data_IF_884944437694
#
_entry.id   IF_884944437694
#
_cell.length_a   1.000
_cell.length_b   1.000
_cell.length_c   1.000
_cell.angle_alpha   90.00
_cell.angle_beta   90.00
_cell.angle_gamma   90.00
#
_symmetry.space_group_name_H-M   'P 1'
#
loop_
_entity.id
_entity.type
_entity.pdbx_description
1 polymer ?
#
# COMPACT_ATOMS: atom_id res chain seq x y z
N UNK A 1 14.71 15.18 5.09
CA UNK A 1 15.67 16.21 4.57
C UNK A 1 17.24 16.10 5.35
N UNK A 2 17.76 15.83 4.38
CA UNK A 2 19.72 15.74 5.11
C UNK A 2 20.36 16.75 4.66
N UNK A 3 21.19 17.06 5.68
CA UNK A 3 22.17 18.65 5.63
C UNK A 3 23.64 17.40 4.43
N UNK A 4 23.88 19.04 3.24
CA UNK A 4 25.07 18.72 2.91
C UNK A 4 25.47 19.79 3.03
N UNK A 5 27.01 20.15 3.39
CA UNK A 5 27.51 21.52 3.09
C UNK A 5 27.03 22.58 4.12
N UNK A 6 26.21 22.10 5.55
CA UNK A 6 25.62 22.69 6.12
C UNK A 6 26.43 23.61 7.48
N UNK A 7 27.01 24.41 6.77
CA UNK A 7 28.24 24.80 7.56
C UNK A 7 28.05 26.63 7.96
N UNK A 8 28.33 26.69 8.96
CA UNK A 8 28.27 28.28 9.33
C UNK A 8 26.90 29.28 9.23
N UNK A 9 25.73 28.88 9.24
CA UNK A 9 24.67 29.07 8.53
C UNK A 9 23.65 30.15 9.65
N UNK A 10 23.68 31.46 9.07
CA UNK A 10 22.73 32.26 10.13
C UNK A 10 21.19 32.75 9.35
N UNK A 11 21.29 32.34 7.84
CA UNK A 11 19.88 32.27 7.02
C UNK A 11 19.56 31.10 6.34
N UNK A 12 18.47 30.57 6.60
CA UNK A 12 17.61 29.61 5.87
C UNK A 12 16.71 29.44 5.32
N UNK A 13 15.78 29.88 3.99
CA UNK A 13 14.54 30.13 4.41
C UNK A 13 14.73 29.25 2.32
N UNK A 14 13.38 28.30 2.56
CA UNK A 14 13.18 27.90 1.61
C UNK A 14 11.81 27.47 1.75
N UNK A 15 10.92 26.99 0.65
CA UNK A 15 9.87 26.48 0.29
C UNK A 15 9.66 25.35 -0.10
N UNK A 16 9.48 24.02 0.81
CA UNK A 16 8.64 22.70 -0.33
C UNK A 16 7.94 22.56 -0.82
N UNK A 17 7.55 22.04 -2.09
CA UNK A 17 6.37 21.74 -2.45
C UNK A 17 6.20 20.00 -2.98
N UNK A 18 4.93 19.59 -2.99
CA UNK A 18 4.45 18.43 -3.88
C UNK A 18 2.96 18.41 -3.84
N UNK A 19 2.61 17.53 -4.76
CA UNK A 19 1.33 17.09 -4.69
C UNK A 19 -0.15 17.14 -3.68
N UNK A 20 -0.52 18.13 -3.48
CA UNK A 20 -1.63 18.06 -2.28
C UNK A 20 -3.26 16.54 -2.48
N UNK A 21 -3.36 16.57 -3.83
CA UNK A 21 -4.11 15.41 -4.29
C UNK A 21 -3.44 14.24 -4.11
N UNK A 22 -2.04 13.86 -3.98
CA UNK A 22 -1.38 12.21 -3.63
C UNK A 22 -1.06 12.43 -2.35
N UNK A 23 -0.55 13.59 -1.73
CA UNK A 23 0.05 13.88 0.14
C UNK A 23 -0.68 15.15 0.73
N UNK A 24 -0.94 14.30 1.71
CA UNK A 24 -1.98 15.32 2.74
C UNK A 24 -0.51 15.61 3.92
N UNK A 25 -0.64 16.54 4.19
CA UNK A 25 0.69 17.04 5.50
C UNK A 25 -0.52 16.76 6.68
N UNK A 26 0.82 15.42 7.42
CA UNK A 26 0.41 15.61 8.87
C UNK A 26 0.55 16.09 9.94
N UNK A 27 2.12 15.85 9.82
CA UNK A 27 3.03 16.45 10.91
C UNK A 27 4.69 17.00 10.23
N UNK A 28 5.34 17.89 11.38
CA UNK A 28 6.88 17.83 11.39
C UNK A 28 7.33 16.65 12.57
N UNK A 29 8.29 15.82 12.30
CA UNK A 29 9.23 14.89 13.35
C UNK A 29 10.90 15.34 12.95
N UNK A 30 11.67 15.05 14.00
CA UNK A 30 12.52 14.81 13.80
C UNK A 30 13.73 16.45 13.96
N UNK A 31 13.07 17.17 14.09
CA UNK A 31 13.89 18.86 14.18
C UNK A 31 14.79 18.83 15.07
N UNK A 32 15.91 19.39 13.72
CA UNK A 32 16.89 19.19 14.39
C UNK A 32 17.70 20.23 15.41
N UNK A 33 18.15 19.71 16.80
CA UNK A 33 18.38 20.24 17.72
C UNK A 33 19.10 21.44 17.88
N UNK A 34 20.87 21.40 17.01
CA UNK A 34 21.86 21.44 16.26
C UNK A 34 21.55 23.03 16.03
N UNK A 35 20.43 22.72 14.84
CA UNK A 35 20.23 24.40 14.35
C UNK A 35 19.12 25.05 15.21
N UNK A 36 18.70 24.59 16.80
CA UNK A 36 17.34 24.90 17.37
C UNK A 36 16.05 24.82 16.60
N UNK A 37 15.80 24.09 15.72
CA UNK A 37 14.83 24.32 14.83
C UNK A 37 13.57 23.66 15.72
N UNK A 38 12.26 24.48 15.98
CA UNK A 38 11.35 24.17 16.27
C UNK A 38 9.96 23.99 15.39
N UNK A 39 9.26 23.67 15.84
CA UNK A 39 7.73 24.14 15.22
C UNK A 39 7.55 25.81 14.16
N UNK A 40 8.03 26.98 14.84
CA UNK A 40 8.08 28.25 14.92
C UNK A 40 8.73 28.48 13.28
N UNK A 41 9.50 27.92 13.39
CA UNK A 41 10.35 27.73 11.86
C UNK A 41 9.64 27.50 10.49
N UNK A 42 8.73 27.16 10.83
CA UNK A 42 7.43 26.82 9.57
C UNK A 42 6.17 27.19 9.65
N UNK A 43 5.93 27.18 8.05
CA UNK A 43 4.50 28.04 8.32
C UNK A 43 3.74 27.10 7.82
N UNK A 44 2.98 26.26 8.08
CA UNK A 44 1.93 24.99 8.09
C UNK A 44 0.41 25.34 7.17
N UNK A 45 0.47 26.70 7.14
CA UNK A 45 -1.20 26.88 6.44
C UNK A 45 -1.72 26.27 5.17
N UNK A 46 -0.34 27.02 4.60
CA UNK A 46 -0.39 26.55 3.08
C UNK A 46 -0.18 24.86 2.56
N UNK A 47 0.42 24.33 4.00
CA UNK A 47 0.84 22.62 3.81
C UNK A 47 -0.65 22.01 3.54
N UNK A 48 -1.49 22.26 4.29
CA UNK A 48 -2.76 21.26 4.34
C UNK A 48 -4.27 21.89 2.80
N UNK A 49 -3.36 22.65 2.70
CA UNK A 49 -4.27 23.38 1.23
C UNK A 49 -3.49 23.74 0.08
N UNK A 50 -2.15 23.68 -0.16
CA UNK A 50 -1.71 23.49 -1.02
C UNK A 50 -0.32 22.89 -1.98
N UNK A 51 -0.56 22.21 -0.86
CA UNK A 51 1.02 21.01 -0.64
C UNK A 51 2.30 22.08 -0.46
N UNK A 52 2.40 23.43 0.32
CA UNK A 52 3.56 24.11 0.09
C UNK A 52 3.60 24.41 1.90
N UNK A 53 5.18 23.88 1.93
CA UNK A 53 5.37 24.15 3.49
C UNK A 53 6.85 25.25 3.29
N UNK A 54 6.55 26.43 4.20
CA UNK A 54 7.63 27.52 4.28
C UNK A 54 8.67 27.17 5.24
N UNK A 55 9.63 27.19 5.29
CA UNK A 55 10.40 27.14 6.20
C UNK A 55 11.79 27.99 6.09
N UNK A 56 11.88 28.60 7.67
CA UNK A 56 12.53 30.11 8.24
C UNK A 56 13.20 30.00 8.80
N UNK A 57 14.35 30.05 9.31
CA UNK A 57 15.60 29.55 10.34
C UNK A 57 16.13 31.01 9.85
N UNK A 58 16.57 31.60 11.19
CA UNK A 58 17.13 32.81 11.43
C UNK A 58 18.41 32.30 12.55
N UNK A 59 19.13 32.64 12.64
CA UNK A 59 20.56 32.88 14.12
C UNK A 59 21.44 33.78 14.23
N UNK A 60 21.59 34.02 15.04
CA UNK A 60 22.21 35.65 15.51
C UNK A 60 24.02 34.47 15.63
N UNK A 61 23.93 33.52 16.21
CA UNK A 61 25.43 32.92 16.09
C UNK A 61 25.41 31.84 14.99
N UNK A 62 26.64 32.06 13.84
CA UNK A 62 26.59 30.39 13.21
C UNK A 62 26.84 29.40 13.41
N UNK A 63 25.54 28.52 12.92
CA UNK A 63 24.93 27.27 13.21
C UNK A 63 25.73 26.17 11.67
N UNK A 64 26.32 25.02 12.57
CA UNK A 64 27.31 24.09 11.66
C UNK A 64 26.29 22.48 12.08
N UNK A 65 25.80 22.08 10.72
CA UNK A 65 25.41 20.52 11.17
C UNK A 65 26.44 19.64 10.26
N UNK A 66 26.84 18.45 10.73
CA UNK A 66 27.24 17.31 10.54
C UNK A 66 26.32 17.02 8.72
N UNK A 67 27.40 16.47 7.99
CA UNK A 67 26.73 16.63 6.64
C UNK A 67 25.91 15.00 6.79
N UNK A 68 25.03 14.71 5.75
CA UNK A 68 23.97 13.84 5.87
C UNK A 68 23.13 13.40 7.10
N UNK A 69 23.35 14.25 8.53
CA UNK A 69 22.53 14.70 8.87
C UNK A 69 20.75 15.26 9.33
N UNK A 70 20.00 14.78 9.94
CA UNK A 70 18.42 14.86 9.43
C UNK A 70 18.52 16.56 9.90
N UNK A 71 17.68 17.30 9.07
CA UNK A 71 17.13 18.67 9.21
C UNK A 71 16.01 18.55 10.07
N UNK A 72 15.14 17.70 9.34
CA UNK A 72 13.68 17.13 9.55
C UNK A 72 12.90 16.84 8.71
N UNK A 73 11.64 15.68 9.31
CA UNK A 73 11.51 15.15 9.01
C UNK A 73 9.60 15.62 8.38
N UNK A 74 9.04 15.57 7.29
CA UNK A 74 7.63 15.77 7.04
C UNK A 74 6.69 14.64 6.70
N UNK A 75 6.31 14.70 7.36
CA UNK A 75 4.79 12.98 7.41
C UNK A 75 3.82 13.76 6.81
N UNK A 76 3.56 12.68 6.23
CA UNK A 76 2.42 12.58 5.13
C UNK A 76 1.39 11.73 5.74
N UNK A 77 0.19 11.30 5.01
CA UNK A 77 -0.76 10.56 4.99
C UNK A 77 -0.94 10.26 3.23
N UNK A 78 -0.59 9.03 2.85
CA UNK A 78 -1.15 9.15 1.83
C UNK A 78 -2.46 8.86 0.92
N UNK A 79 -2.78 9.58 0.29
CA UNK A 79 -4.44 9.91 -0.43
C UNK A 79 -4.36 10.24 -1.55
N UNK A 80 -3.47 9.58 -2.55
CA UNK A 80 -3.62 9.37 -3.75
C UNK A 80 -4.27 7.59 -4.45
N UNK A 81 -4.07 7.96 -5.49
CA UNK A 81 -4.86 6.57 -6.32
C UNK A 81 -3.18 5.30 -6.45
N UNK A 82 -3.73 4.61 -6.31
CA UNK A 82 -2.35 3.25 -6.74
C UNK A 82 -1.82 3.94 -8.28
N UNK A 83 -0.65 3.38 -8.08
CA UNK A 83 0.17 3.95 -9.18
C UNK A 83 0.89 5.46 -9.09
N UNK A 84 -0.06 6.32 -8.32
CA UNK A 84 0.70 7.81 -8.37
C UNK A 84 1.52 8.21 -7.41
N UNK A 85 2.25 9.27 -7.91
CA UNK A 85 3.44 9.41 -7.25
C UNK A 85 3.60 10.90 -7.21
N UNK A 86 4.22 11.35 -5.71
CA UNK A 86 4.35 12.83 -5.82
C UNK A 86 5.53 13.08 -5.58
N UNK A 87 6.81 14.00 -5.95
CA UNK A 87 8.06 14.48 -5.89
C UNK A 87 7.88 15.77 -4.45
N UNK A 88 8.85 15.38 -3.59
CA UNK A 88 8.51 16.72 -2.70
C UNK A 88 10.14 17.04 -2.42
N UNK A 89 10.83 18.48 -2.57
CA UNK A 89 11.63 19.35 -3.20
C UNK A 89 11.51 20.26 -2.06
N UNK A 90 12.35 21.04 -1.81
CA UNK A 90 12.68 22.36 -2.15
C UNK A 90 12.34 23.12 -3.44
N UNK A 91 11.68 24.60 -3.31
CA UNK A 91 11.72 25.21 -4.61
C UNK A 91 13.11 25.97 -4.58
N UNK A 92 13.36 25.70 -5.95
CA UNK A 92 14.66 26.42 -6.61
C UNK A 92 14.40 26.95 -7.72
N UNK A 93 14.71 28.05 -8.36
CA UNK A 93 14.81 29.26 -7.40
C UNK A 93 13.75 30.06 -6.34
N UNK A 94 13.97 30.76 -5.31
CA UNK A 94 13.23 31.06 -4.13
C UNK A 94 14.31 30.78 -2.79
N UNK A 95 14.82 30.03 -2.95
CA UNK A 95 15.32 29.48 -1.65
C UNK A 95 16.47 30.91 -1.33
N UNK A 96 16.90 31.19 -0.05
CA UNK A 96 17.40 32.08 0.43
C UNK A 96 18.30 31.41 1.84
N UNK A 97 20.04 31.46 1.41
CA UNK A 97 20.95 30.83 2.46
C UNK A 97 21.94 31.91 2.02
N UNK A 98 22.41 32.27 3.94
CA UNK A 98 23.26 32.77 4.11
C UNK A 98 24.90 32.00 5.20
N UNK A 99 25.56 32.17 4.89
CA UNK A 99 26.51 31.62 5.69
C UNK A 99 27.64 32.57 6.17
N UNK A 100 28.14 33.07 7.64
CA UNK A 100 29.13 33.78 8.55
C UNK A 100 30.43 33.12 7.79
N UNK A 101 31.19 33.50 6.94
CA UNK A 101 32.53 33.32 6.91
C UNK A 101 33.60 34.46 7.31
N UNK A 102 33.90 34.30 9.02
CA UNK A 102 34.88 35.09 9.59
C UNK A 102 34.24 36.91 10.32
N UNK A 103 32.67 36.53 9.50
CA UNK A 103 32.23 38.05 10.48
C UNK A 103 31.66 38.54 8.48
N UNK A 104 31.86 38.09 7.79
CA UNK A 104 30.87 38.37 6.16
C UNK A 104 29.78 37.17 6.00
N UNK A 105 28.93 37.59 5.40
CA UNK A 105 27.50 37.00 4.75
C UNK A 105 27.67 36.51 3.72
N UNK A 106 28.15 35.74 3.21
CA UNK A 106 27.96 35.04 1.92
C UNK A 106 26.81 34.30 1.53
N UNK A 107 25.72 34.41 0.81
CA UNK A 107 25.05 33.77 -0.11
C UNK A 107 25.64 32.50 -0.68
N UNK A 108 24.19 31.53 -0.85
CA UNK A 108 24.89 29.90 -0.82
C UNK A 108 23.72 29.92 -2.03
N UNK A 109 24.01 29.43 -3.30
CA UNK A 109 22.93 28.20 -3.57
C UNK A 109 21.96 27.05 -3.09
N UNK A 110 20.67 26.78 -3.23
CA UNK A 110 20.02 25.72 -3.19
C UNK A 110 20.28 24.61 -4.04
N UNK A 111 20.95 23.43 -4.17
CA UNK A 111 20.77 22.80 -5.17
C UNK A 111 19.62 21.22 -4.52
N UNK A 112 18.69 21.41 -4.87
CA UNK A 112 17.39 20.62 -4.23
C UNK A 112 18.00 19.63 -4.46
N UNK A 113 17.92 18.18 -3.95
CA UNK A 113 18.10 16.60 -4.52
C UNK A 113 16.33 16.49 -4.22
N UNK A 114 15.39 16.22 -5.09
CA UNK A 114 13.75 15.70 -5.09
C UNK A 114 13.95 14.54 -4.49
N UNK A 115 12.97 14.32 -3.88
CA UNK A 115 12.44 12.98 -3.44
C UNK A 115 11.08 12.59 -4.47
N UNK A 116 10.86 10.86 -4.29
CA UNK A 116 9.48 10.95 -4.88
C UNK A 116 8.75 9.68 -3.81
N UNK A 117 7.65 10.17 -3.51
CA UNK A 117 6.90 9.12 -2.40
C UNK A 117 5.84 8.62 -3.30
N UNK A 118 5.83 7.32 -3.48
CA UNK A 118 5.16 6.21 -4.68
C UNK A 118 3.58 6.10 -3.96
N UNK A 119 2.89 6.15 -4.28
CA UNK A 119 1.40 5.81 -3.88
C UNK A 119 0.95 3.75 -4.27
N UNK A 120 1.28 3.03 -3.03
CA UNK A 120 0.69 1.52 -3.58
C UNK A 120 -0.42 0.87 -2.78
N UNK A 121 -1.51 0.32 -2.92
CA UNK A 121 -2.11 -0.05 -2.28
C UNK A 121 -1.63 -1.46 -1.56
N UNK A 122 -2.21 -1.76 -0.20
CA UNK A 122 -1.81 -2.54 0.36
C UNK A 122 -2.16 -4.02 -0.24
N UNK A 123 -1.32 -5.02 -0.26
CA UNK A 123 -1.88 -5.98 -0.84
C UNK A 123 -3.12 -6.89 -0.87
N UNK A 124 -3.53 -7.01 -1.43
CA UNK A 124 -5.34 -7.69 -1.07
C UNK A 124 -5.06 -8.66 -0.58
N UNK A 125 -5.97 -8.47 1.09
CA UNK A 125 -6.03 -9.56 1.28
C UNK A 125 -7.17 -10.42 1.62
N UNK A 126 -7.94 -10.34 0.77
CA UNK A 126 -9.14 -10.89 1.04
C UNK A 126 -8.85 -12.14 0.57
N UNK A 127 -9.48 -13.09 1.17
CA UNK A 127 -9.54 -14.59 0.37
C UNK A 127 -10.58 -14.95 -0.87
N UNK A 128 -9.85 -15.12 -1.79
CA UNK A 128 -10.62 -15.04 -3.23
C UNK A 128 -10.51 -16.65 -3.39
N UNK A 129 -11.85 -17.02 -4.31
CA UNK A 129 -12.34 -18.42 -5.05
C UNK A 129 -12.10 -17.82 -6.48
N UNK A 130 -11.41 -18.50 -7.42
CA UNK A 130 -11.93 -18.06 -8.83
C UNK A 130 -11.75 -19.41 -9.55
N UNK A 131 -11.98 -19.43 -11.20
CA UNK A 131 -12.11 -20.48 -11.89
C UNK A 131 -11.92 -20.05 -13.46
N UNK A 132 -11.08 -20.79 -13.93
CA UNK A 132 -10.33 -20.77 -15.25
C UNK A 132 -11.12 -20.02 -16.16
N UNK A 133 -10.82 -19.37 -17.16
CA UNK A 133 -11.75 -19.32 -18.19
C UNK A 133 -11.66 -20.56 -19.23
N UNK A 134 -12.15 -21.26 -19.86
CA UNK A 134 -11.98 -22.17 -21.14
C UNK A 134 -13.33 -22.20 -21.83
N UNK A 135 -12.69 -22.74 -23.20
CA UNK A 135 -13.90 -22.80 -23.92
C UNK A 135 -13.66 -24.31 -24.58
N UNK A 136 -14.91 -24.51 -24.96
CA UNK A 136 -15.11 -26.21 -25.54
C UNK A 136 -16.33 -26.04 -26.54
N UNK A 137 -15.99 -26.64 -27.65
CA UNK A 137 -17.26 -27.12 -28.34
C UNK A 137 -18.27 -28.11 -27.83
N UNK A 138 -19.36 -28.21 -28.52
CA UNK A 138 -20.26 -29.13 -27.94
C UNK A 138 -19.99 -30.90 -28.20
N UNK A 139 -19.98 -31.26 -27.09
CA UNK A 139 -19.68 -32.65 -26.81
C UNK A 139 -18.31 -32.74 -26.78
N UNK A 140 -18.48 -31.46 -25.77
CA UNK A 140 -15.92 -31.62 -25.16
C UNK A 140 -16.64 -31.47 -23.85
N UNK A 141 -15.26 -32.67 -23.39
CA UNK A 141 -15.04 -32.39 -21.73
C UNK A 141 -14.43 -31.54 -21.57
N UNK A 142 -14.94 -30.53 -20.82
CA UNK A 142 -14.04 -29.26 -20.82
C UNK A 142 -14.02 -29.61 -18.69
N UNK A 143 -12.33 -29.05 -18.69
CA UNK A 143 -11.87 -29.06 -17.28
C UNK A 143 -11.62 -27.66 -16.74
N UNK A 144 -12.45 -27.24 -16.16
CA UNK A 144 -12.33 -25.81 -15.56
C UNK A 144 -11.53 -26.06 -14.16
N UNK A 145 -10.49 -25.22 -13.88
CA UNK A 145 -9.60 -24.85 -12.74
C UNK A 145 -10.28 -23.88 -12.13
N UNK A 146 -10.43 -24.50 -10.25
CA UNK A 146 -10.91 -23.82 -9.76
C UNK A 146 -9.69 -23.75 -8.23
N UNK A 147 -9.16 -21.95 -8.09
CA UNK A 147 -8.54 -22.06 -7.61
C UNK A 147 -8.34 -20.86 -6.64
N UNK A 148 -7.43 -21.29 -5.09
CA UNK A 148 -7.93 -19.63 -4.15
C UNK A 148 -6.02 -18.54 -4.40
N UNK A 149 -6.82 -17.67 -3.69
CA UNK A 149 -5.54 -16.57 -3.28
C UNK A 149 -5.74 -16.16 -2.54
N UNK A 150 -5.12 -15.71 -1.50
CA UNK A 150 -4.83 -15.14 -0.01
C UNK A 150 -5.88 -16.72 0.86
N UNK A 151 -4.87 -18.01 0.33
CA UNK A 151 -5.41 -19.25 1.46
C UNK A 151 -4.38 -19.39 2.35
N UNK A 152 -4.32 -18.16 3.46
CA UNK A 152 -3.02 -18.45 4.70
C UNK A 152 -4.21 -18.57 5.81
N UNK A 153 -3.63 -19.65 6.77
CA UNK A 153 -4.28 -19.63 8.27
C UNK A 153 -6.10 -20.08 8.26
N UNK A 154 -6.46 -20.69 6.79
CA UNK A 154 -7.90 -21.21 6.86
C UNK A 154 -8.61 -22.36 7.54
N UNK A 155 -9.15 -21.94 8.63
CA UNK A 155 -9.57 -23.44 9.16
C UNK A 155 -10.36 -24.23 8.66
N UNK A 156 -11.23 -23.75 8.38
CA UNK A 156 -12.51 -24.09 7.45
C UNK A 156 -12.67 -23.33 6.14
N UNK A 157 -13.52 -23.75 5.22
CA UNK A 157 -14.77 -23.07 4.17
C UNK A 157 -15.64 -24.26 3.54
N UNK A 158 -16.92 -24.07 3.53
CA UNK A 158 -17.70 -24.41 2.60
C UNK A 158 -18.12 -23.74 1.29
N UNK A 159 -18.03 -23.57 0.10
CA UNK A 159 -18.46 -23.48 -1.16
C UNK A 159 -19.37 -24.50 -1.99
N UNK A 160 -20.24 -23.72 -2.91
CA UNK A 160 -21.24 -24.42 -4.06
C UNK A 160 -20.50 -23.76 -5.04
N UNK A 161 -20.75 -24.92 -5.91
CA UNK A 161 -20.29 -24.58 -7.37
C UNK A 161 -21.74 -24.08 -8.27
N UNK A 162 -21.85 -23.34 -9.09
CA UNK A 162 -23.21 -23.71 -9.52
C UNK A 162 -23.12 -23.51 -11.22
N UNK A 163 -23.94 -24.07 -12.00
CA UNK A 163 -23.72 -23.90 -13.55
C UNK A 163 -24.99 -24.01 -14.64
N UNK A 164 -24.73 -23.59 -15.22
CA UNK A 164 -26.25 -24.03 -16.18
C UNK A 164 -26.43 -24.92 -16.63
N UNK A 165 -27.09 -26.28 -16.36
CA UNK A 165 -27.73 -27.44 -16.56
C UNK A 165 -27.87 -27.60 -17.80
N UNK A 166 -28.44 -26.75 -18.53
CA UNK A 166 -29.19 -26.70 -20.10
C UNK A 166 -28.03 -26.63 -20.97
N UNK A 167 -27.03 -26.18 -20.62
CA UNK A 167 -25.53 -25.90 -21.49
C UNK A 167 -24.53 -27.08 -21.22
N UNK A 168 -24.35 -27.38 -19.74
CA UNK A 168 -23.36 -27.97 -19.22
C UNK A 168 -23.75 -29.23 -17.81
N UNK A 169 -23.27 -30.48 -18.20
CA UNK A 169 -23.45 -31.62 -17.58
C UNK A 169 -22.06 -32.16 -17.16
N UNK A 170 -22.26 -31.94 -15.68
CA UNK A 170 -20.90 -32.91 -14.59
C UNK A 170 -20.74 -34.04 -14.85
N UNK A 171 -19.12 -34.06 -15.75
CA UNK A 171 -18.69 -35.55 -15.68
C UNK A 171 -18.15 -36.24 -14.45
N UNK A 172 -17.29 -35.42 -14.13
CA UNK A 172 -15.88 -35.65 -12.59
C UNK A 172 -15.33 -34.44 -12.33
N UNK A 173 -14.87 -34.65 -11.10
CA UNK A 173 -14.17 -33.61 -10.08
C UNK A 173 -13.24 -34.02 -9.94
N UNK A 174 -12.17 -33.74 -10.72
CA UNK A 174 -10.34 -34.15 -9.97
C UNK A 174 -9.10 -33.34 -10.03
N UNK A 175 -8.03 -33.91 -9.62
CA UNK A 175 -6.76 -32.61 -9.20
C UNK A 175 -7.02 -32.37 -8.29
N UNK A 176 -7.10 -32.84 -7.16
CA UNK A 176 -7.95 -31.74 -6.09
C UNK A 176 -6.03 -31.27 -5.12
N UNK A 177 -5.82 -30.47 -4.61
CA UNK A 177 -5.01 -30.11 -4.03
C UNK A 177 -4.40 -31.05 -2.86
N UNK A 178 -3.13 -31.72 -2.57
CA UNK A 178 -3.08 -32.27 -1.89
C UNK A 178 -3.06 -32.19 -0.09
N UNK A 179 -3.17 -30.45 0.04
CA UNK A 179 -3.78 -30.26 1.20
C UNK A 179 -5.05 -30.63 1.71
N UNK A 180 -5.96 -31.14 1.31
CA UNK A 180 -7.16 -31.73 1.16
C UNK A 180 -7.76 -33.21 1.43
N UNK A 181 -6.26 -33.99 1.50
CA UNK A 181 -6.25 -35.05 1.51
C UNK A 181 -6.93 -35.88 2.31
N UNK A 182 -7.82 -35.44 3.26
CA UNK A 182 -8.95 -36.14 3.76
C UNK A 182 -10.37 -35.74 3.74
N UNK A 183 -10.82 -35.28 3.02
CA UNK A 183 -11.75 -34.74 2.67
C UNK A 183 -12.31 -35.38 1.18
N UNK A 184 -13.49 -36.45 1.82
CA UNK A 184 -14.62 -36.95 0.46
C UNK A 184 -14.87 -35.91 0.23
N UNK A 185 -14.82 -35.17 -1.55
CA UNK A 185 -15.45 -34.89 -2.51
C UNK A 185 -16.70 -35.82 -2.15
N UNK A 186 -17.66 -35.45 -1.68
CA UNK A 186 -19.18 -36.04 -1.82
C UNK A 186 -19.66 -35.51 -3.22
N UNK A 187 -19.31 -36.25 -4.57
CA UNK A 187 -19.67 -35.86 -5.39
C UNK A 187 -21.40 -35.46 -5.62
N UNK A 188 -21.76 -34.20 -6.43
CA UNK A 188 -22.90 -34.27 -6.05
C UNK A 188 -24.09 -35.32 -6.15
N UNK A 189 -24.73 -35.69 -5.20
CA UNK A 189 -25.92 -36.30 -5.25
C UNK A 189 -26.71 -35.97 -6.67
N UNK A 190 -27.19 -36.65 -7.55
CA UNK A 190 -28.03 -36.14 -8.16
C UNK A 190 -29.33 -35.66 -8.12
N UNK A 191 -29.83 -35.04 -6.76
CA UNK A 191 -30.43 -34.49 -5.93
C UNK A 191 -31.55 -34.08 -7.38
N UNK A 192 -32.30 -34.69 -8.01
CA UNK A 192 -33.47 -33.48 -8.80
C UNK A 192 -34.68 -32.57 -8.44
N UNK A 193 -33.78 -32.12 -7.43
CA UNK A 193 -33.88 -30.18 -6.60
C UNK A 193 -33.50 -29.41 -7.96
N UNK A 194 -34.45 -28.53 -8.53
CA UNK A 194 -34.66 -27.80 -9.74
C UNK A 194 -33.11 -26.64 -8.58
N UNK A 195 -33.10 -26.57 -7.49
CA UNK A 195 -32.42 -25.60 -7.07
C UNK A 195 -30.89 -25.56 -7.31
N UNK A 196 -30.59 -24.58 -8.05
CA UNK A 196 -28.84 -24.27 -8.82
C UNK A 196 -27.61 -24.31 -7.97
N UNK A 197 -28.32 -25.76 -7.02
CA UNK A 197 -26.62 -26.14 -6.17
C UNK A 197 -26.47 -27.15 -6.66
N UNK A 198 -25.71 -27.18 -7.43
CA UNK A 198 -25.23 -29.29 -8.15
C UNK A 198 -23.75 -29.08 -7.55
N UNK A 199 -23.01 -28.93 -6.61
CA UNK A 199 -21.94 -29.24 -5.68
C UNK A 199 -21.51 -28.70 -4.68
N UNK A 200 -21.22 -29.31 -3.79
CA UNK A 200 -20.15 -29.03 -2.47
C UNK A 200 -19.41 -28.72 -2.02
N UNK A 201 -18.45 -27.89 -1.66
CA UNK A 201 -17.12 -28.32 -1.76
C UNK A 201 -16.63 -27.97 0.19
N UNK A 202 -16.67 -28.98 0.78
CA UNK A 202 -16.39 -28.48 2.70
C UNK A 202 -14.79 -28.82 2.23
N UNK A 203 -13.80 -27.92 3.77
CA UNK A 203 -12.91 -28.29 4.11
C UNK A 203 -13.13 -27.74 5.13
N UNK A 204 -12.70 -28.74 6.39
CA UNK A 204 -12.09 -29.14 8.00
C UNK A 204 -11.27 -29.66 8.20
N UNK A 205 -10.00 -28.78 8.73
CA UNK A 205 -8.78 -29.08 9.57
C UNK A 205 -9.19 -29.68 10.78
N UNK A 206 -9.24 -31.06 10.98
CA UNK A 206 -9.20 -31.91 12.36
C UNK A 206 -10.56 -32.27 13.19
N UNK A 207 -11.37 -32.96 12.66
CA UNK A 207 -11.98 -33.40 14.04
C UNK A 207 -12.29 -34.97 13.68
N UNK A 208 -11.61 -35.65 14.46
CA UNK A 208 -11.63 -36.70 15.04
C UNK A 208 -13.43 -37.00 15.30
N UNK A 209 -14.05 -37.09 14.21
CA UNK A 209 -15.65 -37.21 14.39
C UNK A 209 -16.37 -38.09 13.39
N UNK A 210 -16.80 -38.63 13.26
CA UNK A 210 -17.61 -39.29 12.20
C UNK A 210 -18.67 -38.29 11.61
N UNK A 211 -18.49 -38.09 10.42
CA UNK A 211 -19.51 -36.62 9.66
C UNK A 211 -20.30 -37.02 9.10
N UNK A 212 -21.64 -36.95 9.81
CA UNK A 212 -23.11 -37.13 9.25
C UNK A 212 -23.62 -36.10 8.22
N UNK A 213 -24.36 -36.14 7.17
CA UNK A 213 -24.96 -35.43 6.25
C UNK A 213 -25.58 -34.37 6.64
N UNK A 214 -25.81 -33.70 7.25
CA UNK A 214 -27.07 -32.67 7.44
C UNK A 214 -27.28 -31.96 6.20
N UNK A 215 -28.37 -32.84 5.01
CA UNK A 215 -28.41 -31.71 4.18
C UNK A 215 -30.03 -31.18 5.30
N UNK A 216 -30.21 -30.29 4.73
CA UNK A 216 -31.42 -29.29 5.63
C UNK A 216 -32.13 -28.66 4.47
N UNK A 217 -33.56 -29.21 3.86
CA UNK A 217 -34.38 -28.72 3.23
C UNK A 217 -34.39 -28.15 2.28
#
# INVERSE_FOLDING_TARGET
>A
MTADNFKDLTLAKWQMKWDSTILRFESLQGLNTTLGLTNTNFTTTQAVTNGRLNFNLTSATPRTVINTDTLYKVCFTAIGANGTSSTVAPLSPGAEIFRDIGGSLTGVNLTPNPGTVNITTPPDTNLTFGADNITGKVGDIVCVKIYGKNFTNIASFQSSLHWDSTRMSFVSARGLNPIFNNETLSAPVNATDTSSVKGLFRYVTGISGTLRLFGLI
#
